data_IF_633612351147
#
_entry.id   IF_633612351147
#
_cell.length_a   1.000
_cell.length_b   1.000
_cell.length_c   1.000
_cell.angle_alpha   90.00
_cell.angle_beta   90.00
_cell.angle_gamma   90.00
#
_symmetry.space_group_name_H-M   'P 1'
#
loop_
_entity.id
_entity.type
_entity.pdbx_description
1 polymer ?
#
# COMPACT_ATOMS: atom_id res chain seq x y z
N UNK A 1 4.54 22.24 -3.38
CA UNK A 1 3.70 21.12 -3.00
C UNK A 1 3.97 20.21 -1.70
N UNK A 2 3.02 19.61 -1.23
CA UNK A 2 2.95 18.62 -0.05
C UNK A 2 3.46 17.74 -0.27
N UNK A 3 3.89 16.48 0.72
CA UNK A 3 3.64 14.80 0.47
C UNK A 3 2.59 14.63 -0.35
N UNK A 4 1.56 14.75 -0.35
CA UNK A 4 0.02 13.88 -0.07
C UNK A 4 -0.37 14.23 -1.93
N UNK A 5 0.43 15.85 -2.18
CA UNK A 5 0.66 15.96 -3.77
C UNK A 5 1.47 15.83 -4.67
N UNK A 6 2.28 14.91 -3.97
CA UNK A 6 3.37 14.47 -5.10
C UNK A 6 2.60 13.44 -5.80
N UNK A 7 2.87 13.15 -7.45
CA UNK A 7 2.76 12.28 -7.90
C UNK A 7 3.23 11.21 -7.70
N UNK A 8 2.12 10.20 -7.95
CA UNK A 8 2.80 8.31 -7.78
C UNK A 8 3.34 7.89 -8.44
N UNK A 9 4.66 7.26 -8.01
CA UNK A 9 5.14 6.55 -8.71
C UNK A 9 4.70 5.24 -8.78
N UNK A 10 3.52 4.45 -7.85
CA UNK A 10 3.37 3.04 -7.92
C UNK A 10 2.28 3.11 -6.71
N UNK A 11 1.12 2.65 -7.49
CA UNK A 11 -0.47 2.50 -6.72
C UNK A 11 -0.71 1.02 -6.48
N UNK A 12 -1.42 0.80 -5.67
CA UNK A 12 -2.06 -0.51 -5.27
C UNK A 12 -3.27 -0.24 -4.56
N UNK A 13 -4.30 -0.65 -4.92
CA UNK A 13 -5.75 -0.91 -4.28
C UNK A 13 -5.99 -2.02 -4.02
N UNK A 14 -5.52 -1.33 -2.64
CA UNK A 14 -5.72 -3.05 -1.41
C UNK A 14 -7.17 -3.13 -0.53
N UNK A 15 -8.15 -2.33 -0.67
CA UNK A 15 -9.43 -2.31 -0.17
C UNK A 15 -10.38 -1.25 -1.03
N UNK A 16 -11.60 -2.02 -1.18
CA UNK A 16 -12.72 -0.66 -1.76
C UNK A 16 -13.90 -0.99 -1.39
N UNK A 17 -14.36 -0.10 -0.76
CA UNK A 17 -15.36 0.20 -0.27
C UNK A 17 -16.63 0.45 -1.10
N UNK A 18 -17.36 -0.27 -2.06
CA UNK A 18 -18.54 0.60 -3.11
C UNK A 18 -19.55 1.32 -2.71
N UNK A 19 -19.85 1.07 -1.52
CA UNK A 19 -21.05 1.53 -1.09
C UNK A 19 -20.75 3.18 -0.17
N UNK A 20 -19.55 3.36 0.31
CA UNK A 20 -19.23 4.30 0.95
C UNK A 20 -18.14 5.54 -0.16
N UNK A 21 -18.18 4.43 -1.48
CA UNK A 21 -16.95 4.85 -2.61
C UNK A 21 -15.70 5.49 -1.57
N UNK A 22 -15.40 4.56 -1.05
CA UNK A 22 -13.63 4.92 -0.51
C UNK A 22 -12.50 4.07 -0.74
N UNK A 23 -11.61 4.31 -1.14
CA UNK A 23 -10.52 3.28 -1.32
C UNK A 23 -9.53 3.31 0.10
N UNK A 24 -8.31 2.01 -0.02
CA UNK A 24 -7.42 1.79 0.48
C UNK A 24 -6.45 1.69 -0.09
N UNK A 25 -5.37 2.83 -0.43
CA UNK A 25 -4.56 2.56 -1.72
C UNK A 25 -2.73 2.57 -0.91
N UNK A 26 -2.04 0.89 -1.53
CA UNK A 26 -0.58 1.81 -1.44
C UNK A 26 -0.07 2.26 -2.77
N UNK A 27 0.54 3.57 -1.94
CA UNK A 27 1.05 4.01 -2.79
C UNK A 27 2.69 4.56 -2.35
N UNK A 28 3.27 5.06 -3.69
CA UNK A 28 4.82 5.43 -3.50
C UNK A 28 4.91 6.61 -4.03
N UNK A 29 5.67 7.51 -3.85
CA UNK A 29 5.98 9.09 -4.29
C UNK A 29 7.09 9.10 -3.80
N UNK A 30 7.68 10.35 -4.65
CA UNK A 30 9.00 11.10 -3.99
C UNK A 30 8.49 12.68 -3.52
N UNK A 31 9.43 13.22 -2.38
CA UNK A 31 8.96 13.92 -2.32
C UNK A 31 10.48 15.19 -1.62
N UNK A 32 10.55 16.00 -2.10
CA UNK A 32 11.84 16.62 -1.78
C UNK A 32 13.37 14.88 -1.66
N UNK A 33 13.33 14.32 -2.79
CA UNK A 33 14.49 13.29 -2.56
C UNK A 33 14.77 12.45 -2.05
N UNK A 34 13.25 12.40 -1.55
CA UNK A 34 12.99 11.06 -0.78
C UNK A 34 11.90 10.14 -0.96
N UNK A 35 11.35 8.89 -1.38
CA UNK A 35 10.64 8.17 -1.61
C UNK A 35 9.98 7.95 -0.32
N UNK A 36 8.56 7.84 -0.63
CA UNK A 36 7.96 7.29 0.46
C UNK A 36 6.56 6.43 0.38
N UNK A 37 6.45 5.70 1.47
CA UNK A 37 5.56 4.46 1.09
C UNK A 37 4.69 5.27 2.25
N UNK A 38 2.48 5.30 1.35
CA UNK A 38 1.90 5.53 1.89
C UNK A 38 0.61 4.34 1.88
N UNK A 39 0.22 3.97 2.68
CA UNK A 39 -0.96 3.64 3.32
C UNK A 39 -2.17 4.36 3.09
N UNK A 40 -2.85 4.87 2.50
CA UNK A 40 -3.66 6.15 2.61
C UNK A 40 -5.27 5.41 1.81
N UNK A 41 -6.17 6.29 2.60
CA UNK A 41 -7.83 6.45 2.47
C UNK A 41 -8.00 7.22 0.60
N UNK A 42 -8.73 6.95 0.17
CA UNK A 42 -9.03 7.53 -0.93
C UNK A 42 -10.49 8.14 -0.59
N UNK A 43 -11.11 8.98 -1.22
CA UNK A 43 -12.54 9.30 -0.99
C UNK A 43 -12.78 9.64 -2.74
N UNK A 44 -14.20 9.58 -3.55
CA UNK A 44 -14.72 9.79 -4.21
C UNK A 44 -15.34 11.14 -4.69
N UNK A 45 -14.98 12.44 -4.93
CA UNK A 45 -15.12 13.94 -4.74
C UNK A 45 -16.89 13.86 -5.87
N UNK A 46 -17.00 15.44 -5.50
CA UNK A 46 -18.53 15.55 -6.64
C UNK A 46 -18.15 15.37 -7.86
N UNK A 47 -16.29 15.56 -8.37
CA UNK A 47 -16.58 15.11 -10.40
C UNK A 47 -15.89 14.45 -10.86
N UNK A 48 -16.62 13.11 -9.65
CA UNK A 48 -16.18 11.58 -9.66
C UNK A 48 -14.86 11.31 -9.70
N UNK A 49 -14.11 12.37 -9.13
CA UNK A 49 -12.64 11.67 -9.02
C UNK A 49 -12.25 11.30 -7.85
N UNK A 50 -11.01 10.07 -7.81
CA UNK A 50 -10.06 9.88 -6.63
C UNK A 50 -9.53 10.39 -5.92
N UNK A 51 -9.48 11.05 -5.17
CA UNK A 51 -8.89 12.00 -4.13
C UNK A 51 -8.27 11.47 -2.78
N UNK A 52 -6.76 11.82 -2.70
CA UNK A 52 -6.39 11.61 -1.29
C UNK A 52 -7.31 12.19 0.00
N UNK A 53 -7.25 11.40 0.84
CA UNK A 53 -7.64 12.03 1.57
C UNK A 53 -6.52 12.13 3.24
N UNK A 54 -6.42 13.31 4.30
CA UNK A 54 -5.61 12.70 5.05
C UNK A 54 -5.46 11.74 6.17
N UNK A 55 -6.57 11.01 5.92
CA UNK A 55 -6.44 9.79 6.67
C UNK A 55 -5.47 8.40 6.51
N UNK A 56 -4.31 8.69 6.81
CA UNK A 56 -3.16 7.29 6.28
C UNK A 56 -1.74 7.68 7.04
N UNK A 57 -0.91 7.05 6.18
CA UNK A 57 0.37 7.06 7.20
C UNK A 57 1.38 6.98 6.36
N UNK A 58 2.31 7.56 6.56
CA UNK A 58 3.46 7.70 5.56
C UNK A 58 4.75 7.89 6.25
N UNK A 59 5.54 6.61 5.80
CA UNK A 59 6.92 6.16 6.00
C UNK A 59 7.88 6.34 5.08
N UNK A 60 9.54 6.99 5.54
CA UNK A 60 10.38 6.79 4.03
C UNK A 60 10.36 5.36 3.50
N UNK A 61 10.47 4.90 2.47
CA UNK A 61 10.68 3.82 1.39
C UNK A 61 12.24 3.44 1.83
N UNK A 62 12.31 2.48 2.79
CA UNK A 62 13.74 1.90 3.15
C UNK A 62 13.57 0.72 2.89
N UNK A 63 14.36 -0.24 3.28
CA UNK A 63 14.62 -1.59 3.22
C UNK A 63 13.78 -2.00 4.72
N UNK A 64 14.52 -1.01 5.85
CA UNK A 64 14.02 -1.58 6.72
C UNK A 64 12.40 -1.04 7.68
N UNK A 65 11.86 -0.38 6.81
CA UNK A 65 10.58 -0.11 7.57
C UNK A 65 9.76 -1.23 6.02
N UNK A 66 10.30 -1.30 5.11
CA UNK A 66 9.58 -1.95 4.26
C UNK A 66 9.52 -3.72 4.78
N UNK A 67 10.63 -4.49 5.76
CA UNK A 67 10.62 -5.48 6.13
C UNK A 67 9.80 -5.61 7.43
N UNK A 68 9.88 -4.44 8.06
CA UNK A 68 8.95 -4.82 9.20
C UNK A 68 7.50 -4.25 8.77
N UNK A 69 7.28 -3.92 8.01
CA UNK A 69 6.17 -3.97 7.63
C UNK A 69 5.81 -5.27 6.70
N UNK A 70 6.02 -5.95 6.21
CA UNK A 70 5.85 -7.12 5.38
C UNK A 70 6.23 -8.26 6.17
N UNK A 71 7.09 -8.30 7.41
CA UNK A 71 7.16 -9.44 8.55
C UNK A 71 5.64 -9.11 9.44
N UNK A 72 5.11 -8.02 9.88
CA UNK A 72 4.48 -7.92 10.88
C UNK A 72 2.87 -8.38 10.04
N UNK A 73 2.44 -7.84 8.50
CA UNK A 73 1.89 -8.59 8.33
C UNK A 73 1.66 -10.13 7.61
N UNK A 74 2.66 -10.51 7.46
CA UNK A 74 2.79 -12.34 7.66
C UNK A 74 2.58 -12.68 9.16
N UNK A 75 2.66 -12.18 9.93
CA UNK A 75 2.62 -12.35 11.36
C UNK A 75 1.02 -12.65 11.30
N UNK A 76 0.30 -11.57 11.09
CA UNK A 76 -1.06 -11.21 11.14
C UNK A 76 -1.52 -12.52 10.44
N UNK A 77 -1.18 -12.37 8.71
CA UNK A 77 -1.74 -14.01 8.16
C UNK A 77 -1.50 -15.13 9.01
N UNK A 78 -0.57 -15.96 9.24
CA UNK A 78 0.00 -16.90 10.31
C UNK A 78 -1.22 -17.25 10.99
N UNK A 79 -1.57 -15.89 12.05
CA UNK A 79 -3.30 -16.41 12.74
C UNK A 79 -4.19 -16.68 11.68
N UNK A 80 -4.65 -16.53 11.04
CA UNK A 80 -5.99 -17.27 9.86
C UNK A 80 -5.35 -18.10 8.97
N UNK A 81 -4.17 -18.79 8.61
CA UNK A 81 -3.72 -19.15 7.26
C UNK A 81 -2.33 -20.75 7.96
N UNK A 82 -2.69 -21.66 6.97
CA UNK A 82 -1.45 -22.57 7.45
C UNK A 82 -0.59 -21.85 6.65
N UNK A 83 0.56 -22.26 7.08
CA UNK A 83 1.98 -22.13 6.68
C UNK A 83 2.63 -22.48 5.31
N UNK A 84 2.02 -23.41 4.89
CA UNK A 84 2.11 -24.00 3.72
C UNK A 84 1.27 -22.80 2.32
N UNK A 85 0.13 -22.30 2.81
CA UNK A 85 -0.68 -22.04 1.93
C UNK A 85 -0.02 -20.13 2.10
N UNK A 86 0.20 -19.87 3.09
CA UNK A 86 1.62 -18.56 2.93
C UNK A 86 2.51 -19.23 1.95
N UNK A 87 2.95 -19.81 2.61
CA UNK A 87 4.15 -20.25 1.55
C UNK A 87 4.43 -20.24 0.06
N UNK A 88 3.03 -20.82 -0.26
CA UNK A 88 3.12 -21.42 -1.76
C UNK A 88 2.53 -20.12 -2.56
N UNK A 89 1.64 -18.56 -1.66
CA UNK A 89 1.22 -18.13 -2.85
C UNK A 89 2.52 -16.92 -2.29
N UNK A 90 3.24 -16.80 -1.54
CA UNK A 90 4.26 -15.57 -1.53
C UNK A 90 5.70 -15.80 -2.87
N UNK A 91 5.66 -17.44 -2.80
CA UNK A 91 6.79 -17.73 -3.03
C UNK A 91 6.30 -17.55 -4.54
N UNK A 92 5.37 -17.73 -5.12
CA UNK A 92 5.08 -17.72 -6.84
C UNK A 92 5.24 -16.00 -6.69
N UNK A 93 4.95 -15.12 -5.98
CA UNK A 93 5.05 -13.86 -5.99
C UNK A 93 5.75 -13.28 -6.34
N UNK A 94 6.85 -13.57 -5.48
CA UNK A 94 8.12 -13.51 -5.98
C UNK A 94 8.46 -14.07 -6.93
N UNK A 95 8.64 -14.84 -8.08
CA UNK A 95 8.68 -15.42 -8.76
C UNK A 95 8.03 -14.47 -10.15
N UNK A 96 6.55 -14.40 -9.87
CA UNK A 96 6.40 -13.36 -10.82
C UNK A 96 6.87 -12.03 -10.89
N UNK A 97 7.29 -11.72 -10.19
CA UNK A 97 7.82 -10.12 -9.98
C UNK A 97 9.23 -9.97 -10.34
N UNK A 98 10.10 -11.12 -10.13
CA UNK A 98 11.89 -11.23 -11.02
C UNK A 98 11.36 -11.96 -12.27
N UNK A 99 10.42 -11.86 -12.90
CA UNK A 99 10.13 -12.81 -14.13
C UNK A 99 11.40 -11.83 -15.32
#
# INVERSE_FOLDING_TARGET
MDLHQAPEKYERIIHYDETKQVQVRLTVNEFRGIEYLHLRKYYMDFDEEWKPSTEGVAMPLDFYNSKELFSGLVEILSLAEAKQVIKEHFSDLIEDIYK
#
